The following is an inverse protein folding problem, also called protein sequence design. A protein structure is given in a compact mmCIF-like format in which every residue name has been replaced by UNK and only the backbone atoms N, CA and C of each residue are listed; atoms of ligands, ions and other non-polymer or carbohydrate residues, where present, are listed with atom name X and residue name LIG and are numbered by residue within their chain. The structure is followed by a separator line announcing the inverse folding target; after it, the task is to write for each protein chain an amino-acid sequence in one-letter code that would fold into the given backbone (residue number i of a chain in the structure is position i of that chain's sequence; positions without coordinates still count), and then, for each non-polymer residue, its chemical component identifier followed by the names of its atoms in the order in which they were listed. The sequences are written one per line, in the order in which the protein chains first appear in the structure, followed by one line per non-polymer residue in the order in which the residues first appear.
data_IF_889327258296
#
_entry.id   IF_889327258296
#
_cell.length_a   1.000
_cell.length_b   1.000
_cell.length_c   1.000
_cell.angle_alpha   90.00
_cell.angle_beta   90.00
_cell.angle_gamma   90.00
#
_symmetry.space_group_name_H-M   'P 1'
#
loop_
_entity.id
_entity.type
_entity.pdbx_description
1 polymer ?
#
# COMPACT_ATOMS: atom_id res chain seq x y z
N UNK A 1 3.80 -14.08 4.51
CA UNK A 1 4.48 -13.01 5.79
C UNK A 1 4.59 -14.02 7.06
N UNK A 2 3.40 -14.73 8.11
CA UNK A 2 4.05 -15.36 9.20
C UNK A 2 5.51 -16.00 9.30
N UNK A 3 5.83 -16.52 8.21
CA UNK A 3 7.03 -16.99 8.39
C UNK A 3 8.03 -16.40 8.31
N UNK A 4 7.61 -14.90 7.43
CA UNK A 4 8.79 -13.79 7.68
C UNK A 4 9.22 -13.44 9.02
N UNK A 5 8.25 -13.44 9.73
CA UNK A 5 8.02 -12.79 11.22
C UNK A 5 8.53 -14.06 12.20
N UNK A 6 8.72 -14.77 11.98
CA UNK A 6 9.75 -15.99 12.64
C UNK A 6 8.73 -17.52 12.93
N UNK A 7 7.34 -17.17 12.36
CA UNK A 7 6.66 -18.73 12.45
C UNK A 7 7.26 -19.81 11.78
N UNK A 8 6.45 -20.84 12.04
CA UNK A 8 6.91 -21.89 11.20
C UNK A 8 6.19 -21.77 9.44
N UNK A 9 7.27 -22.39 8.73
CA UNK A 9 7.32 -22.29 7.32
C UNK A 9 5.71 -22.60 6.90
N UNK A 10 5.53 -24.20 7.69
CA UNK A 10 4.21 -24.59 7.51
C UNK A 10 3.10 -24.30 9.04
N UNK A 11 2.27 -22.65 9.33
CA UNK A 11 1.76 -22.37 9.89
C UNK A 11 0.63 -23.36 10.21
N UNK A 12 -0.17 -23.58 11.44
CA UNK A 12 -1.31 -24.04 11.78
C UNK A 12 -2.34 -23.22 11.06
N UNK A 13 -3.33 -24.00 10.26
CA UNK A 13 -4.38 -23.60 9.21
C UNK A 13 -5.29 -22.24 10.45
N UNK A 14 -5.56 -23.01 11.64
CA UNK A 14 -6.10 -22.39 12.36
C UNK A 14 -5.93 -20.76 12.95
N UNK A 15 -4.59 -20.91 12.66
CA UNK A 15 -3.91 -19.67 13.21
C UNK A 15 -3.67 -18.37 11.78
N UNK A 16 -3.72 -18.94 10.86
CA UNK A 16 -3.77 -18.34 9.46
C UNK A 16 -5.27 -17.94 9.55
N UNK A 17 -6.06 -18.31 9.49
CA UNK A 17 -7.34 -17.94 9.85
C UNK A 17 -7.95 -16.66 10.43
N UNK A 18 -7.32 -17.70 11.83
CA UNK A 18 -7.37 -16.00 12.74
C UNK A 18 -6.85 -15.05 12.35
N UNK A 19 -5.60 -15.40 12.20
CA UNK A 19 -4.63 -13.79 11.77
C UNK A 19 -5.47 -13.12 10.12
N UNK A 20 -6.30 -13.75 9.64
CA UNK A 20 -6.81 -13.48 8.60
C UNK A 20 -7.83 -12.24 8.84
N UNK A 21 -9.04 -12.32 9.80
CA UNK A 21 -10.18 -12.49 10.59
C UNK A 21 -9.77 -11.20 11.15
N UNK A 22 -8.27 -10.66 11.64
CA UNK A 22 -7.59 -9.94 13.06
C UNK A 22 -7.38 -8.55 12.05
N UNK A 23 -6.77 -9.21 11.06
CA UNK A 23 -6.02 -8.19 9.14
C UNK A 23 -6.99 -7.72 9.04
N UNK A 24 -8.68 -8.33 8.60
CA UNK A 24 -9.75 -7.92 7.74
C UNK A 24 -10.35 -6.58 8.90
N UNK A 25 -10.88 -7.40 9.90
CA UNK A 25 -10.55 -6.03 11.25
C UNK A 25 -10.42 -4.78 11.20
N UNK A 26 -8.82 -5.47 11.42
CA UNK A 26 -7.89 -4.11 11.29
C UNK A 26 -7.55 -2.84 10.06
N UNK A 27 -8.05 -3.73 8.87
CA UNK A 27 -7.91 -2.69 7.62
C UNK A 27 -9.01 -2.09 7.65
N UNK A 28 -10.25 -2.88 8.26
CA UNK A 28 -11.57 -1.79 7.68
C UNK A 28 -11.50 -0.51 8.34
N UNK A 29 -11.15 -1.04 9.63
CA UNK A 29 -11.34 -0.39 10.63
C UNK A 29 -10.38 1.43 10.66
N UNK A 30 -8.88 0.90 9.63
CA UNK A 30 -8.27 1.54 9.28
C UNK A 30 -8.34 2.58 8.24
N UNK A 31 -9.83 2.12 7.19
CA UNK A 31 -10.08 2.77 6.10
C UNK A 31 -11.24 3.94 6.82
N UNK A 32 -12.16 3.56 7.48
CA UNK A 32 -13.20 4.22 8.38
C UNK A 32 -12.59 5.23 8.85
N UNK A 33 -11.36 5.23 10.04
CA UNK A 33 -10.76 6.47 10.17
C UNK A 33 -10.14 6.99 9.18
N UNK A 34 -9.57 6.94 8.02
CA UNK A 34 -9.05 7.77 6.87
C UNK A 34 -10.32 8.25 6.33
N UNK A 35 -11.17 7.58 6.49
CA UNK A 35 -12.46 8.05 5.54
C UNK A 35 -13.21 9.35 6.51
N UNK A 36 -13.21 9.12 7.77
CA UNK A 36 -13.30 10.27 8.65
C UNK A 36 -12.49 11.58 8.86
N UNK A 37 -11.26 11.17 8.23
CA UNK A 37 -10.20 12.19 8.33
C UNK A 37 -10.52 13.07 6.66
N UNK A 38 -11.13 12.07 6.11
CA UNK A 38 -11.23 12.34 4.19
C UNK A 38 -11.94 13.46 4.22
N UNK A 39 -13.03 13.05 5.34
CA UNK A 39 -14.83 13.63 4.80
C UNK A 39 -14.74 15.60 4.58
N UNK A 40 -14.07 15.66 5.01
CA UNK A 40 -13.76 17.50 5.10
C UNK A 40 -13.63 17.55 3.30
N UNK A 41 -12.96 17.06 3.15
CA UNK A 41 -12.36 17.06 1.68
C UNK A 41 -13.48 16.28 0.70
N UNK A 42 -13.95 15.15 0.86
CA UNK A 42 -14.96 14.43 0.04
C UNK A 42 -14.25 13.50 -0.57
N UNK A 43 -12.61 13.37 -0.71
CA UNK A 43 -12.26 12.09 -1.01
C UNK A 43 -11.04 11.91 -0.96
N UNK A 44 -11.06 9.98 -0.02
CA UNK A 44 -10.44 9.42 0.64
C UNK A 44 -9.08 9.79 -0.52
N UNK A 45 -7.78 9.45 -0.19
CA UNK A 45 -6.38 9.82 -0.60
C UNK A 45 -5.53 9.08 0.31
N UNK A 46 -4.27 9.24 -0.07
CA UNK A 46 -3.60 8.22 0.43
C UNK A 46 -3.05 8.92 1.64
N UNK A 47 -2.62 10.40 1.86
CA UNK A 47 -2.40 10.81 2.88
C UNK A 47 -3.12 10.75 4.06
N UNK A 48 -4.48 10.42 4.12
CA UNK A 48 -5.25 10.11 4.74
C UNK A 48 -4.66 9.05 5.58
N UNK A 49 -3.99 8.06 5.25
CA UNK A 49 -3.35 7.24 5.78
C UNK A 49 -2.00 7.29 6.63
N UNK A 50 -1.62 8.49 5.99
CA UNK A 50 -0.35 9.05 6.46
C UNK A 50 -0.42 9.48 7.42
N UNK A 51 -1.89 10.32 7.71
CA UNK A 51 -1.75 11.11 8.48
C UNK A 51 -2.14 10.28 10.16
N UNK A 52 -2.71 9.15 9.98
CA UNK A 52 -3.10 7.90 10.72
C UNK A 52 -1.88 7.59 11.59
N UNK A 53 -1.54 7.31 10.58
CA UNK A 53 -0.12 6.66 11.30
C UNK A 53 1.17 7.68 11.89
N UNK A 54 0.94 9.04 11.56
CA UNK A 54 2.14 10.22 11.73
C UNK A 54 2.45 9.65 13.40
N UNK A 55 2.36 9.01 14.45
CA UNK A 55 3.02 8.73 15.47
C UNK A 55 4.25 8.13 15.43
N UNK A 56 3.75 6.87 14.40
CA UNK A 56 4.64 5.77 14.51
C UNK A 56 5.94 6.39 13.36
N UNK A 57 6.98 6.65 13.50
CA UNK A 57 7.92 7.74 12.73
C UNK A 57 8.74 6.34 12.47
N UNK A 58 9.12 5.24 12.34
CA UNK A 58 9.33 4.13 11.69
C UNK A 58 8.37 3.80 9.97
N UNK A 59 6.83 3.53 10.73
CA UNK A 59 6.14 2.96 9.78
C UNK A 59 6.08 4.11 8.70
N UNK A 60 5.80 5.63 9.08
CA UNK A 60 5.86 6.77 8.90
C UNK A 60 6.29 7.05 7.35
N UNK A 61 8.09 6.64 7.60
CA UNK A 61 8.99 6.99 7.07
C UNK A 61 9.17 5.96 5.80
N UNK A 62 8.92 4.57 6.36
CA UNK A 62 8.77 3.06 5.18
C UNK A 62 7.45 3.67 4.26
N UNK A 63 6.38 3.96 4.96
CA UNK A 63 5.47 4.05 4.01
C UNK A 63 5.74 5.43 3.06
N UNK A 64 6.88 6.47 3.59
CA UNK A 64 6.50 7.28 2.36
C UNK A 64 7.84 7.04 1.08
N UNK A 65 8.72 6.22 1.68
CA UNK A 65 10.01 5.55 0.76
C UNK A 65 9.15 4.29 -0.44
N UNK A 66 8.34 3.68 0.26
CA UNK A 66 7.55 3.29 -1.01
C UNK A 66 6.84 3.48 -2.06
N UNK A 67 5.78 4.67 -1.50
CA UNK A 67 5.52 5.51 -2.14
C UNK A 67 6.45 5.80 -3.13
N UNK A 68 7.19 6.70 -2.77
CA UNK A 68 8.34 7.41 -3.46
C UNK A 68 8.89 6.73 -5.20
N UNK A 69 9.01 5.25 -4.29
CA UNK A 69 10.19 4.10 -5.17
C UNK A 69 8.54 3.81 -6.34
N UNK A 70 7.45 4.05 -5.69
CA UNK A 70 6.47 3.48 -6.77
C UNK A 70 6.12 4.49 -8.01
N UNK A 71 6.04 5.55 -7.58
CA UNK A 71 5.97 7.41 -8.23
C UNK A 71 7.14 6.85 -9.41
N UNK A 72 8.33 6.53 -8.49
CA UNK A 72 9.61 5.99 -9.76
C UNK A 72 9.51 5.07 -10.56
N UNK A 73 9.16 4.12 -10.45
CA UNK A 73 9.04 2.80 -11.21
C UNK A 73 7.30 3.13 -11.85
N UNK A 74 6.57 3.78 -12.19
CA UNK A 74 5.54 4.45 -12.78
C UNK A 74 6.01 5.25 -13.59
N UNK A 75 7.17 6.57 -13.19
CA UNK A 75 7.72 7.57 -14.27
C UNK A 75 8.80 6.34 -15.66
N UNK A 76 9.44 5.42 -14.77
CA UNK A 76 10.01 4.28 -15.60
C UNK A 76 9.67 3.76 -16.39
N UNK A 77 8.06 3.00 -16.27
CA UNK A 77 7.29 2.75 -17.62
C UNK A 77 6.91 3.28 -18.34
N UNK A 78 6.48 4.20 -17.72
CA UNK A 78 6.12 5.34 -19.18
C UNK A 78 7.08 5.98 -19.87
N UNK A 79 8.16 5.85 -19.39
CA UNK A 79 9.54 6.11 -20.65
C UNK A 79 9.29 5.02 -21.56
N UNK A 80 9.07 3.78 -21.51
CA UNK A 80 8.90 2.70 -21.99
C UNK A 80 7.73 2.59 -23.03
N UNK A 81 6.81 3.03 -22.38
CA UNK A 81 5.05 3.09 -23.67
C UNK A 81 5.42 3.79 -25.08
N UNK A 82 6.12 4.97 -24.39
CA UNK A 82 6.13 6.20 -25.46
C UNK A 82 7.09 6.20 -26.79
N UNK A 83 7.91 4.75 -26.60
CA UNK A 83 8.75 3.93 -27.70
C UNK A 83 7.81 3.55 -28.59
N UNK A 84 6.70 2.96 -28.21
CA UNK A 84 6.39 1.72 -29.01
C UNK A 84 5.12 2.49 -30.01
N UNK A 85 4.45 3.44 -29.54
CA UNK A 85 3.24 4.36 -30.69
C UNK A 85 4.16 4.91 -31.67
N UNK A 86 5.86 5.26 -31.06
CA UNK A 86 7.02 6.02 -32.27
C UNK A 86 7.17 5.23 -33.51
N UNK A 87 7.58 3.87 -32.48
CA UNK A 87 8.23 2.84 -33.82
C UNK A 87 7.44 2.61 -34.80
N UNK A 88 5.95 2.30 -34.73
CA UNK A 88 4.43 1.96 -35.38
C UNK A 88 4.45 2.59 -36.48
N UNK A 89 4.95 3.96 -36.31
CA UNK A 89 4.35 5.02 -37.54
C UNK A 89 5.67 5.36 -38.56
N UNK A 90 6.69 4.77 -38.26
CA UNK A 90 7.91 4.53 -39.15
C UNK A 90 7.92 3.72 -40.61
N UNK A 91 6.28 2.67 -40.30
CA UNK A 91 6.35 1.97 -41.61
C UNK A 91 5.29 2.24 -42.19
#
# INVERSE_FOLDING_TARGET
MMYGFGDNQNPLPETVALVEDIVVEYVTDLVHKAQDTASKRGKLLTEDFLFLIRKDVPKLNRCTELLSMNEELKQARKAFEVDEEKLATID
#
